data_IF_952376755549
#
_entry.id   IF_952376755549
#
_cell.length_a   1.000
_cell.length_b   1.000
_cell.length_c   1.000
_cell.angle_alpha   90.00
_cell.angle_beta   90.00
_cell.angle_gamma   90.00
#
_symmetry.space_group_name_H-M   'P 1'
#
loop_
_entity.id
_entity.type
_entity.pdbx_description
1 polymer ?
#
# COMPACT_ATOMS: atom_id res chain seq x y z
N UNK A 1 8.42 9.04 -14.21
CA UNK A 1 9.38 8.90 -14.52
C UNK A 1 9.49 8.54 -16.02
N UNK A 2 10.41 8.13 -16.58
CA UNK A 2 10.33 7.67 -17.69
C UNK A 2 12.25 6.97 -17.83
N UNK A 3 12.06 5.37 -18.25
CA UNK A 3 13.63 5.06 -18.32
C UNK A 3 14.70 5.13 -19.01
N UNK A 4 13.79 6.09 -19.81
CA UNK A 4 14.59 6.46 -21.49
C UNK A 4 14.35 7.72 -21.76
N UNK A 5 15.43 8.81 -22.28
CA UNK A 5 15.34 9.88 -22.53
C UNK A 5 14.29 10.37 -23.69
N UNK A 6 13.74 11.35 -23.90
CA UNK A 6 12.80 11.73 -24.95
C UNK A 6 13.25 11.61 -26.34
N UNK A 7 12.35 11.33 -27.23
CA UNK A 7 13.10 11.67 -28.79
C UNK A 7 13.85 9.56 -29.17
N UNK A 8 13.88 8.85 -28.05
CA UNK A 8 14.20 7.89 -27.98
C UNK A 8 13.10 6.77 -28.89
N UNK A 9 13.49 6.13 -30.07
CA UNK A 9 12.91 5.26 -31.06
C UNK A 9 12.58 3.84 -29.90
N UNK A 10 11.08 4.17 -30.22
CA UNK A 10 10.62 3.01 -29.18
C UNK A 10 9.16 2.07 -30.38
N UNK A 11 9.27 0.73 -29.59
CA UNK A 11 8.31 0.22 -30.50
C UNK A 11 7.19 -0.93 -29.61
N UNK A 12 6.30 -0.42 -29.32
CA UNK A 12 5.28 -0.85 -28.45
C UNK A 12 4.72 -2.25 -29.32
N UNK A 13 5.25 -3.32 -28.05
CA UNK A 13 5.18 -4.64 -28.20
C UNK A 13 3.23 -4.76 -27.41
N UNK A 14 2.33 -5.06 -28.16
CA UNK A 14 0.29 -5.45 -27.52
C UNK A 14 0.23 -4.34 -28.25
N UNK A 15 -0.89 -5.04 -28.77
CA UNK A 15 -2.01 -4.30 -29.57
C UNK A 15 -3.64 -4.27 -29.00
N UNK A 16 -3.40 -4.15 -27.52
CA UNK A 16 -4.98 -4.02 -26.84
C UNK A 16 -5.18 -2.93 -26.56
N UNK A 17 -6.44 -2.53 -25.63
CA UNK A 17 -6.49 -1.28 -25.18
C UNK A 17 -5.26 -0.35 -24.39
N UNK A 18 -4.83 -1.52 -23.92
CA UNK A 18 -3.16 -0.60 -23.38
C UNK A 18 -2.29 -0.04 -24.45
N UNK A 19 -2.40 -0.88 -25.40
CA UNK A 19 -1.10 -0.19 -26.47
C UNK A 19 -2.35 0.82 -27.06
N UNK A 20 -3.26 0.85 -27.47
CA UNK A 20 -3.97 2.79 -27.70
C UNK A 20 -3.75 3.61 -27.09
N UNK A 21 -3.29 3.02 -25.22
CA UNK A 21 -3.44 4.21 -24.16
C UNK A 21 -1.77 4.62 -24.24
N UNK A 22 -0.84 3.55 -24.55
CA UNK A 22 0.63 4.08 -24.40
C UNK A 22 0.66 4.76 -25.52
N UNK A 23 0.35 4.85 -26.60
CA UNK A 23 0.42 5.09 -27.86
C UNK A 23 -0.22 7.12 -27.69
N UNK A 24 -1.19 6.81 -27.16
CA UNK A 24 -1.45 8.15 -27.13
C UNK A 24 -0.84 8.88 -25.93
N UNK A 25 -0.18 8.40 -25.00
CA UNK A 25 0.27 8.91 -23.82
C UNK A 25 1.85 9.21 -24.44
N UNK A 26 2.51 8.28 -25.11
CA UNK A 26 3.87 8.42 -25.39
C UNK A 26 4.34 9.21 -26.68
N UNK A 27 3.68 9.30 -28.03
CA UNK A 27 3.70 9.95 -29.28
C UNK A 27 4.28 11.28 -29.04
N UNK A 28 4.00 12.03 -28.12
CA UNK A 28 4.14 13.40 -27.68
C UNK A 28 6.04 13.24 -27.34
N UNK A 29 6.36 12.25 -26.93
CA UNK A 29 7.55 12.31 -25.82
C UNK A 29 8.85 11.04 -27.01
N UNK A 30 8.55 10.36 -27.58
CA UNK A 30 8.68 9.64 -27.71
C UNK A 30 8.85 9.12 -29.32
N UNK A 31 9.54 9.03 -30.19
CA UNK A 31 9.65 8.37 -32.05
C UNK A 31 9.01 7.39 -31.74
N UNK A 32 7.47 6.95 -31.82
CA UNK A 32 6.96 4.92 -32.10
C UNK A 32 7.14 4.70 -33.41
N UNK A 33 7.97 3.61 -33.47
CA UNK A 33 8.25 3.30 -34.92
C UNK A 33 7.02 2.19 -35.43
N UNK A 34 6.46 1.82 -34.61
CA UNK A 34 5.08 0.55 -35.08
C UNK A 34 4.56 0.06 -33.77
N UNK A 35 3.99 -1.15 -33.68
CA UNK A 35 3.39 -1.81 -33.25
C UNK A 35 3.89 -3.26 -33.25
N UNK A 36 3.85 -3.93 -32.08
CA UNK A 36 3.81 -5.46 -32.61
C UNK A 36 3.18 -5.96 -31.69
N UNK A 37 2.81 -7.54 -32.10
CA UNK A 37 1.83 -8.25 -31.36
C UNK A 37 2.53 -10.01 -31.64
N UNK A 38 2.04 -10.62 -30.48
CA UNK A 38 2.26 -12.18 -30.22
C UNK A 38 1.77 -12.38 -31.20
N UNK A 39 0.65 -12.44 -31.72
CA UNK A 39 -0.11 -12.84 -33.07
C UNK A 39 0.50 -12.31 -33.91
N UNK A 40 0.23 -13.51 -35.65
CA UNK A 40 0.68 -12.76 -36.69
C UNK A 40 -0.67 -11.61 -37.10
N UNK A 41 -0.25 -10.83 -36.81
CA UNK A 41 -1.22 -10.00 -37.30
C UNK A 41 -0.38 -8.47 -38.06
N UNK A 42 -0.98 -8.32 -38.91
CA UNK A 42 -0.68 -7.09 -40.20
C UNK A 42 -1.46 -5.67 -40.09
N UNK A 43 -1.11 -4.68 -40.70
CA UNK A 43 -1.96 -4.21 -40.96
C UNK A 43 -0.96 -2.72 -40.00
N UNK A 44 -2.43 -1.44 -39.62
CA UNK A 44 -2.22 -0.65 -39.09
C UNK A 44 -3.01 -0.71 -37.31
N UNK A 45 -2.37 -0.08 -36.15
CA UNK A 45 -2.88 -0.03 -35.17
C UNK A 45 -3.07 1.11 -34.89
N UNK A 46 -4.08 2.22 -34.23
CA UNK A 46 -3.69 3.84 -34.04
C UNK A 46 -2.68 4.31 -35.61
N UNK A 47 -3.48 3.83 -36.39
CA UNK A 47 -2.83 4.61 -37.24
C UNK A 47 -1.35 4.38 -37.94
N UNK A 48 -0.54 3.49 -37.04
CA UNK A 48 0.66 3.27 -36.93
C UNK A 48 0.83 1.64 -37.33
N UNK A 49 1.65 1.71 -38.56
CA UNK A 49 2.08 -0.22 -38.87
C UNK A 49 2.17 -1.11 -38.04
N UNK A 50 1.12 -2.14 -37.75
CA UNK A 50 1.80 -3.16 -37.28
C UNK A 50 2.87 -4.03 -37.93
N UNK A 51 4.33 -4.23 -37.07
CA UNK A 51 5.77 -4.69 -37.23
C UNK A 51 5.67 -6.32 -37.34
N UNK A 52 6.27 -6.98 -38.57
CA UNK A 52 6.62 -8.03 -37.90
C UNK A 52 7.60 -8.67 -37.20
N UNK A 53 6.92 -9.42 -36.07
CA UNK A 53 8.42 -10.17 -35.14
C UNK A 53 9.64 -10.20 -35.64
N UNK A 54 9.93 -10.60 -36.83
CA UNK A 54 11.37 -10.54 -37.64
C UNK A 54 11.88 -9.42 -37.79
N UNK A 55 10.95 -8.17 -37.82
CA UNK A 55 12.28 -6.76 -37.21
C UNK A 55 12.55 -6.55 -36.12
N UNK A 56 12.12 -7.21 -35.15
CA UNK A 56 12.56 -7.00 -33.22
C UNK A 56 14.30 -7.03 -33.70
N UNK A 57 15.00 -7.83 -33.56
CA UNK A 57 16.23 -7.78 -34.09
C UNK A 57 17.25 -6.27 -34.59
N UNK A 58 16.84 -6.25 -35.82
CA UNK A 58 17.01 -5.63 -36.69
C UNK A 58 16.68 -3.75 -36.06
N UNK A 59 15.70 -3.93 -36.00
CA UNK A 59 15.15 -2.56 -35.07
C UNK A 59 16.04 -2.02 -33.68
N UNK A 60 16.42 -3.39 -33.08
CA UNK A 60 17.23 -3.26 -31.79
C UNK A 60 18.63 -2.80 -32.55
N UNK A 61 19.09 -3.27 -33.08
CA UNK A 61 20.27 -3.31 -33.67
C UNK A 61 20.57 -1.71 -34.36
N UNK A 62 19.55 -1.24 -34.62
CA UNK A 62 19.36 0.44 -34.40
C UNK A 62 18.95 1.48 -33.71
N UNK A 63 19.02 0.22 -32.63
CA UNK A 63 18.93 1.31 -31.21
C UNK A 63 17.54 1.83 -31.33
N UNK A 64 16.34 1.12 -31.81
CA UNK A 64 15.25 1.18 -30.92
C UNK A 64 15.05 0.46 -29.47
N UNK A 65 14.07 1.03 -28.73
CA UNK A 65 13.84 -0.18 -27.82
C UNK A 65 12.21 -0.25 -27.78
N UNK A 66 12.25 -1.62 -27.38
CA UNK A 66 10.78 -2.53 -27.09
C UNK A 66 10.06 -2.19 -26.12
N UNK A 67 9.26 -1.40 -26.00
CA UNK A 67 8.30 -1.41 -24.61
C UNK A 67 6.88 -2.72 -24.56
N UNK A 68 7.31 -3.40 -23.78
CA UNK A 68 6.58 -4.54 -23.36
C UNK A 68 4.93 -3.93 -22.55
N UNK A 69 3.65 -3.60 -23.25
CA UNK A 69 2.92 -3.28 -22.89
C UNK A 69 1.84 -4.28 -21.70
N UNK A 70 1.85 -5.64 -22.28
CA UNK A 70 1.27 -6.87 -21.14
C UNK A 70 2.46 -6.76 -20.38
N UNK A 71 2.25 -6.49 -18.95
CA UNK A 71 3.33 -6.81 -17.86
C UNK A 71 3.62 -8.22 -17.76
N UNK A 72 4.11 -9.12 -19.06
CA UNK A 72 3.96 -10.62 -19.22
C UNK A 72 5.19 -10.86 -18.67
N UNK A 73 5.15 -11.57 -17.60
CA UNK A 73 7.07 -11.72 -17.34
C UNK A 73 7.68 -12.87 -18.23
N UNK A 74 6.78 -13.65 -18.75
CA UNK A 74 6.57 -15.04 -19.65
C UNK A 74 7.24 -14.34 -21.16
N UNK A 75 6.46 -13.28 -21.90
CA UNK A 75 7.14 -12.59 -22.62
C UNK A 75 8.54 -11.71 -22.47
N UNK A 76 8.69 -10.91 -21.47
CA UNK A 76 10.07 -10.52 -21.39
C UNK A 76 11.08 -11.63 -21.12
N UNK A 77 10.81 -13.32 -21.13
CA UNK A 77 11.89 -13.76 -20.42
C UNK A 77 11.89 -14.48 -22.19
N UNK A 78 11.13 -14.38 -22.72
CA UNK A 78 11.27 -15.22 -23.90
C UNK A 78 11.71 -14.32 -24.94
N UNK A 79 11.81 -12.84 -24.88
CA UNK A 79 12.64 -11.90 -25.46
C UNK A 79 14.00 -11.99 -25.05
N UNK A 80 14.23 -12.42 -23.65
CA UNK A 80 15.53 -12.37 -23.00
C UNK A 80 16.10 -14.05 -23.71
N UNK A 81 15.54 -14.53 -23.51
CA UNK A 81 16.07 -16.14 -23.95
C UNK A 81 15.93 -16.67 -25.18
N UNK A 82 15.01 -16.49 -25.65
CA UNK A 82 14.75 -16.79 -27.11
C UNK A 82 15.41 -15.83 -28.13
N UNK A 83 15.54 -14.87 -27.87
CA UNK A 83 16.31 -13.60 -28.99
C UNK A 83 17.62 -13.11 -28.23
N UNK A 84 17.65 -13.23 -27.45
CA UNK A 84 19.29 -12.88 -26.62
C UNK A 84 19.64 -11.30 -26.66
N UNK A 85 18.23 -10.75 -26.24
CA UNK A 85 18.09 -9.59 -25.78
C UNK A 85 18.33 -9.02 -24.61
N UNK A 86 18.67 -7.85 -24.17
CA UNK A 86 19.03 -7.49 -22.72
C UNK A 86 18.33 -6.66 -22.52
N UNK A 87 17.76 -6.78 -21.10
CA UNK A 87 16.85 -5.72 -20.37
C UNK A 87 17.36 -4.52 -20.49
N UNK A 88 16.31 -3.31 -20.18
CA UNK A 88 16.98 -2.00 -20.11
C UNK A 88 17.66 -1.70 -21.68
N UNK A 89 18.81 -2.84 -22.17
CA UNK A 89 19.22 -2.25 -23.31
C UNK A 89 18.47 -2.41 -24.36
N UNK A 90 17.96 -3.32 -24.47
CA UNK A 90 17.00 -3.49 -26.17
C UNK A 90 15.21 -3.58 -25.70
N UNK A 91 14.63 -3.54 -24.23
CA UNK A 91 13.50 -3.80 -24.13
C UNK A 91 13.43 -3.46 -22.44
N UNK A 92 12.09 -2.96 -22.01
CA UNK A 92 11.49 -2.98 -21.06
C UNK A 92 9.86 -3.50 -20.69
N UNK A 93 9.03 -3.83 -19.60
CA UNK A 93 8.14 -3.94 -19.53
C UNK A 93 7.54 -2.30 -19.31
N UNK A 94 6.39 -1.68 -19.36
CA UNK A 94 5.63 -0.93 -19.14
C UNK A 94 6.37 -0.26 -18.17
N UNK A 95 5.74 -1.32 -16.94
CA UNK A 95 6.34 -0.53 -15.13
C UNK A 95 7.37 -0.23 -15.12
N UNK A 96 8.12 -0.65 -15.60
CA UNK A 96 9.65 -0.57 -15.68
C UNK A 96 10.12 0.59 -16.45
N UNK A 97 9.12 0.69 -17.67
CA UNK A 97 9.39 2.06 -18.52
C UNK A 97 9.14 3.75 -18.29
N UNK A 98 7.92 3.32 -17.36
CA UNK A 98 7.11 4.83 -16.66
C UNK A 98 6.92 4.54 -15.57
N UNK A 99 7.72 4.72 -14.55
CA UNK A 99 7.69 4.43 -12.64
C UNK A 99 7.77 5.81 -11.87
N UNK A 100 6.26 5.25 -10.75
CA UNK A 100 6.80 6.38 -9.99
C UNK A 100 7.77 5.71 -8.70
N UNK A 101 8.07 4.31 -8.89
CA UNK A 101 8.68 3.82 -7.82
C UNK A 101 9.44 2.68 -8.80
N UNK A 102 10.47 1.78 -8.37
CA UNK A 102 10.83 1.11 -9.17
C UNK A 102 10.34 -0.33 -8.70
N UNK A 103 9.66 -1.13 -8.90
CA UNK A 103 9.08 -2.33 -8.52
C UNK A 103 10.48 -3.88 -8.65
N UNK A 104 10.98 -3.75 -7.39
CA UNK A 104 12.58 -4.14 -7.28
C UNK A 104 12.32 -5.55 -7.56
N UNK A 105 10.25 -6.20 -7.16
CA UNK A 105 10.08 -7.90 -7.02
C UNK A 105 9.60 -8.20 -8.89
N UNK A 106 9.40 -7.23 -9.19
CA UNK A 106 8.93 -7.97 -10.66
C UNK A 106 10.09 -7.38 -11.65
N UNK A 107 11.51 -6.86 -11.09
CA UNK A 107 12.38 -6.47 -11.89
C UNK A 107 13.21 -7.89 -11.75
N UNK A 108 13.21 -8.48 -10.01
CA UNK A 108 13.86 -9.45 -9.96
C UNK A 108 13.74 -10.69 -10.35
N UNK A 109 12.57 -10.95 -10.57
CA UNK A 109 11.73 -12.37 -11.58
C UNK A 109 11.91 -12.08 -12.83
N UNK A 110 12.36 -10.97 -13.50
CA UNK A 110 12.53 -11.13 -14.68
C UNK A 110 13.75 -11.35 -15.26
N UNK A 111 14.86 -11.42 -14.28
CA UNK A 111 15.98 -11.37 -15.15
C UNK A 111 16.91 -12.16 -13.87
N UNK A 112 18.45 -12.45 -14.57
CA UNK A 112 19.42 -13.18 -13.77
C UNK A 112 19.69 -12.28 -12.69
N UNK A 113 20.55 -12.91 -11.49
CA UNK A 113 21.08 -12.04 -10.25
C UNK A 113 22.42 -10.43 -10.98
N UNK A 114 22.91 -11.31 -12.06
CA UNK A 114 24.08 -10.38 -12.88
C UNK A 114 23.41 -8.95 -13.78
N UNK A 115 22.11 -9.70 -14.48
CA UNK A 115 21.20 -8.58 -15.22
C UNK A 115 20.51 -7.48 -13.76
N UNK A 116 20.19 -7.77 -13.26
CA UNK A 116 19.68 -7.30 -11.88
C UNK A 116 20.54 -6.13 -11.18
N UNK A 117 21.62 -6.25 -11.00
CA UNK A 117 22.88 -5.80 -10.37
C UNK A 117 22.99 -4.88 -11.38
N UNK A 118 23.21 -4.78 -12.59
CA UNK A 118 23.34 -4.02 -13.67
C UNK A 118 22.33 -2.70 -13.75
N UNK A 119 21.36 -3.66 -13.79
CA UNK A 119 19.81 -2.79 -14.32
C UNK A 119 19.50 -1.95 -13.05
N UNK A 120 19.56 -2.19 -12.00
CA UNK A 120 18.72 -1.34 -10.69
C UNK A 120 19.05 -0.15 -10.86
N UNK A 121 20.61 0.34 -10.61
CA UNK A 121 21.41 1.58 -10.93
C UNK A 121 21.22 2.60 -12.03
N UNK A 122 20.58 1.82 -12.91
CA UNK A 122 20.17 2.63 -14.07
C UNK A 122 19.09 3.06 -14.18
N UNK A 123 18.10 2.33 -14.03
CA UNK A 123 16.52 2.44 -13.60
C UNK A 123 16.61 3.54 -12.25
N UNK A 124 17.35 3.75 -11.74
CA UNK A 124 18.04 4.57 -10.04
C UNK A 124 17.87 6.25 -10.75
N UNK A 125 18.76 6.32 -11.86
CA UNK A 125 18.77 7.65 -12.80
C UNK A 125 19.92 8.57 -11.75
N UNK A 126 20.85 7.85 -10.64
CA UNK A 126 21.99 8.77 -9.86
C UNK A 126 21.15 9.25 -8.67
N UNK A 127 19.49 8.57 -8.27
CA UNK A 127 19.14 8.87 -7.25
C UNK A 127 19.10 8.05 -6.53
N UNK A 128 19.17 8.64 -4.62
CA UNK A 128 19.35 7.32 -3.38
C UNK A 128 17.90 6.25 -3.67
N UNK A 129 18.43 5.26 -3.03
CA UNK A 129 17.34 4.48 -3.20
C UNK A 129 16.74 4.37 -1.79
N UNK A 130 15.36 5.04 -1.69
CA UNK A 130 14.68 4.94 -0.71
C UNK A 130 13.92 3.48 -0.26
N UNK A 131 13.65 2.27 0.95
CA UNK A 131 13.04 1.78 0.82
C UNK A 131 12.28 1.77 2.15
N UNK A 132 10.69 1.44 2.36
CA UNK A 132 9.96 1.28 3.51
C UNK A 132 9.50 -0.12 3.21
N UNK A 133 9.56 -0.79 5.26
CA UNK A 133 9.56 -1.91 5.08
C UNK A 133 8.15 -1.93 6.57
N UNK A 134 7.48 -2.82 6.29
CA UNK A 134 6.59 -2.74 7.26
C UNK A 134 5.32 -3.56 6.70
N UNK A 135 3.78 -3.17 7.39
CA UNK A 135 2.32 -3.77 6.93
C UNK A 135 2.19 -2.59 5.81
N UNK A 136 0.64 -3.00 5.95
CA UNK A 136 -0.65 -1.90 4.95
C UNK A 136 0.22 -0.50 4.96
N UNK A 137 0.00 0.27 6.34
CA UNK A 137 0.62 1.30 6.51
C UNK A 137 1.70 1.96 5.97
N UNK A 138 2.48 1.36 5.60
CA UNK A 138 3.92 1.80 4.67
C UNK A 138 3.38 2.55 3.51
N UNK A 139 2.77 1.81 2.47
CA UNK A 139 2.53 2.25 1.60
C UNK A 139 1.96 3.80 0.93
N UNK A 140 0.89 4.43 1.62
CA UNK A 140 0.39 5.43 2.11
C UNK A 140 1.29 6.23 2.54
N UNK A 141 2.31 5.97 3.54
CA UNK A 141 3.34 6.97 3.79
C UNK A 141 4.41 7.12 2.37
N UNK A 142 4.50 6.25 1.90
CA UNK A 142 5.85 6.29 0.66
C UNK A 142 5.05 6.75 -0.52
N UNK A 143 3.72 7.06 -0.31
CA UNK A 143 2.57 7.47 -1.44
C UNK A 143 2.91 9.19 -1.23
N UNK A 144 2.78 9.68 0.42
CA UNK A 144 3.09 10.85 0.76
C UNK A 144 4.72 11.45 0.01
N UNK A 145 5.38 10.57 0.22
CA UNK A 145 7.13 11.00 0.30
C UNK A 145 7.53 11.26 -0.90
N UNK A 146 7.04 10.15 -1.66
CA UNK A 146 7.03 10.30 -3.33
C UNK A 146 6.27 11.58 -4.03
N UNK A 147 5.10 12.32 -3.68
CA UNK A 147 4.54 13.20 -4.04
C UNK A 147 5.18 15.00 -3.58
N UNK A 148 6.46 14.60 -2.63
CA UNK A 148 7.10 15.32 -1.85
C UNK A 148 7.95 15.76 -3.29
N UNK A 149 8.17 17.20 -3.33
CA UNK A 149 9.26 17.23 -4.39
C UNK A 149 10.71 17.62 -3.90
N UNK A 150 11.38 17.34 -3.06
CA UNK A 150 12.70 18.02 -2.27
C UNK A 150 12.82 16.10 -2.46
N UNK A 151 11.82 15.32 -1.71
CA UNK A 151 12.10 14.05 -1.46
C UNK A 151 12.36 13.21 -3.09
N UNK A 152 11.34 13.65 -3.81
CA UNK A 152 11.67 13.18 -5.50
C UNK A 152 12.37 13.63 -5.75
N UNK A 153 13.20 15.01 -6.36
CA UNK A 153 14.24 14.97 -6.51
C UNK A 153 15.78 13.77 -5.97
N UNK A 154 16.09 13.60 -4.72
CA UNK A 154 16.99 12.85 -4.76
C UNK A 154 16.88 11.57 -4.40
N UNK A 155 15.69 10.83 -3.93
CA UNK A 155 15.28 9.78 -3.83
C UNK A 155 14.48 9.07 -5.02
N UNK A 156 14.24 8.03 -5.39
CA UNK A 156 13.81 6.95 -5.69
C UNK A 156 12.95 5.99 -5.27
N UNK A 157 11.53 5.39 -5.03
CA UNK A 157 11.56 4.58 -3.79
C UNK A 157 11.80 2.70 -5.18
N UNK A 158 12.85 1.89 -3.73
CA UNK A 158 12.96 0.46 -4.54
C UNK A 158 11.67 -0.30 -3.36
N UNK A 159 10.45 -0.53 -4.39
CA UNK A 159 9.18 -1.11 -4.49
C UNK A 159 9.74 -2.76 -4.03
N UNK A 160 9.45 -3.32 -2.60
CA UNK A 160 9.34 -4.31 -2.40
C UNK A 160 7.55 -4.88 -1.98
N UNK A 161 7.42 -5.12 -1.13
CA UNK A 161 6.06 -6.28 -0.62
C UNK A 161 6.19 -5.67 0.72
N UNK A 162 4.51 -5.76 1.22
CA UNK A 162 4.27 -5.98 2.72
C UNK A 162 5.04 -7.25 3.35
N UNK A 163 5.21 -7.12 4.85
CA UNK A 163 5.92 -8.47 5.26
C UNK A 163 4.95 -9.65 5.16
N UNK A 164 3.87 -9.41 5.49
CA UNK A 164 2.72 -10.37 5.49
C UNK A 164 2.55 -10.96 4.13
N UNK A 165 2.96 -10.76 2.77
CA UNK A 165 3.18 -10.93 1.75
C UNK A 165 4.29 -11.40 1.55
N UNK A 166 5.26 -11.68 1.80
CA UNK A 166 6.50 -12.22 1.29
C UNK A 166 6.93 -13.60 1.52
N UNK A 167 7.00 -14.35 0.28
CA UNK A 167 6.89 -15.49 -0.45
C UNK A 167 8.45 -16.39 -0.81
N UNK A 168 8.59 -17.62 -0.01
CA UNK A 168 9.81 -18.18 -0.64
C UNK A 168 10.42 -17.62 -2.12
N UNK A 169 9.92 -17.45 -3.05
CA UNK A 169 10.16 -17.65 -4.65
C UNK A 169 10.76 -15.60 -4.59
N UNK A 170 10.40 -14.69 -3.45
CA UNK A 170 10.80 -13.47 -3.63
C UNK A 170 11.83 -13.04 -2.23
N UNK A 171 11.60 -13.64 -1.62
CA UNK A 171 12.23 -13.25 0.06
C UNK A 171 13.84 -13.27 -0.59
N UNK A 172 14.39 -14.12 -1.18
CA UNK A 172 15.98 -13.71 -1.76
C UNK A 172 16.00 -12.08 -1.40
N UNK A 173 15.34 -11.38 -2.29
CA UNK A 173 16.08 -9.84 -2.63
C UNK A 173 16.12 -9.64 -1.09
N UNK A 174 15.76 -9.82 0.15
CA UNK A 174 16.53 -9.14 1.13
C UNK A 174 17.43 -9.64 1.66
N UNK A 175 18.20 -10.38 0.61
CA UNK A 175 19.66 -10.94 1.24
C UNK A 175 20.52 -11.35 0.05
N UNK A 176 20.04 -9.80 -1.33
CA UNK A 176 20.63 -9.67 -1.92
C UNK A 176 21.66 -8.54 -2.40
N UNK A 177 22.79 -8.89 -2.24
CA UNK A 177 23.96 -7.57 -1.79
C UNK A 177 23.56 -6.23 -2.56
N UNK A 178 23.09 -6.73 -4.12
CA UNK A 178 23.16 -5.57 -5.47
C UNK A 178 22.07 -4.84 -5.22
N UNK A 179 21.15 -5.57 -4.63
CA UNK A 179 19.90 -4.86 -3.74
C UNK A 179 20.23 -4.06 -2.79
N UNK A 180 20.76 -4.47 -1.72
CA UNK A 180 20.63 -3.79 -0.46
C UNK A 180 21.99 -2.72 -0.41
N UNK A 181 23.00 -2.48 -1.57
CA UNK A 181 23.95 -1.59 -1.67
C UNK A 181 23.38 -0.61 -2.53
N UNK A 182 22.10 -0.76 -3.26
CA UNK A 182 21.16 0.44 -3.73
C UNK A 182 20.28 1.24 -2.55
N UNK A 183 20.47 0.91 -1.33
CA UNK A 183 19.30 1.15 -0.52
C UNK A 183 19.76 2.10 0.86
N UNK A 184 19.90 3.30 0.40
CA UNK A 184 20.52 4.81 0.64
C UNK A 184 19.57 5.19 2.01
N UNK A 185 18.59 5.06 1.77
CA UNK A 185 16.94 5.20 3.12
C UNK A 185 16.61 4.25 3.11
N UNK A 186 16.43 3.25 4.88
CA UNK A 186 15.94 2.67 4.93
C UNK A 186 14.72 2.92 6.03
N UNK A 187 13.44 2.90 5.77
CA UNK A 187 12.72 3.17 7.11
C UNK A 187 11.57 1.96 7.60
N UNK A 188 11.35 1.47 8.86
CA UNK A 188 10.99 0.20 9.00
C UNK A 188 10.11 0.48 9.93
N UNK A 189 8.69 0.03 10.34
CA UNK A 189 8.22 -0.28 11.67
C UNK A 189 9.23 -1.60 12.29
N UNK A 190 9.01 -1.47 13.33
CA UNK A 190 9.66 -2.11 14.41
C UNK A 190 9.07 -4.17 14.22
N UNK A 191 9.69 -4.78 13.08
CA UNK A 191 9.63 -6.33 12.89
C UNK A 191 10.17 -7.11 13.99
N UNK A 192 9.62 -8.11 14.71
CA UNK A 192 10.64 -8.95 15.46
C UNK A 192 10.70 -9.95 14.41
N UNK A 193 12.67 -11.01 14.92
CA UNK A 193 12.71 -11.80 14.03
C UNK A 193 11.83 -13.37 14.13
N UNK A 194 11.13 -12.84 15.12
CA UNK A 194 10.41 -14.39 16.15
C UNK A 194 8.63 -14.07 15.05
N UNK A 195 8.68 -12.85 13.86
CA UNK A 195 7.65 -12.77 13.10
C UNK A 195 7.48 -13.68 12.27
N UNK A 196 5.81 -14.21 12.49
CA UNK A 196 5.29 -15.51 11.75
C UNK A 196 5.36 -15.72 10.32
N UNK A 197 5.65 -14.51 9.85
CA UNK A 197 5.66 -14.23 8.37
C UNK A 197 6.89 -14.57 7.14
N UNK A 198 7.89 -13.12 7.99
CA UNK A 198 8.70 -13.31 7.24
C UNK A 198 10.44 -12.86 8.15
N UNK A 199 10.54 -13.46 8.63
CA UNK A 199 11.92 -13.54 9.49
C UNK A 199 13.21 -12.77 9.26
N UNK A 200 13.28 -13.08 7.43
CA UNK A 200 14.02 -11.71 6.93
C UNK A 200 14.16 -10.41 6.73
N UNK A 201 12.65 -9.81 6.67
CA UNK A 201 11.77 -8.73 6.48
C UNK A 201 12.63 -8.15 8.43
N UNK A 202 12.55 -9.30 9.49
CA UNK A 202 12.66 -8.11 10.19
C UNK A 202 13.74 -7.08 11.08
N UNK A 203 13.42 -5.98 11.36
CA UNK A 203 14.37 -4.63 11.40
C UNK A 203 15.34 -4.94 11.79
N UNK A 204 15.95 -5.77 12.71
CA UNK A 204 17.22 -5.94 13.47
C UNK A 204 18.31 -7.04 12.07
N UNK A 205 17.71 -7.64 11.80
CA UNK A 205 17.96 -8.29 10.57
C UNK A 205 18.51 -7.78 9.10
N UNK A 206 17.65 -6.37 8.53
CA UNK A 206 17.59 -6.02 8.07
C UNK A 206 18.93 -4.50 8.04
N UNK A 207 19.13 -4.15 9.52
CA UNK A 207 19.68 -3.14 9.93
C UNK A 207 21.27 -3.43 10.06
N UNK A 208 21.31 -5.05 9.98
CA UNK A 208 22.79 -6.17 9.94
C UNK A 208 23.01 -6.11 8.36
N UNK A 209 22.30 -5.93 7.74
CA UNK A 209 22.44 -6.63 6.40
C UNK A 209 22.99 -4.62 5.65
N UNK A 210 22.04 -3.97 5.64
CA UNK A 210 22.23 -2.76 4.72
C UNK A 210 23.40 -2.22 5.19
N UNK A 211 23.84 -1.10 3.96
CA UNK A 211 25.31 -0.68 4.52
C UNK A 211 25.41 0.42 5.42
N UNK A 212 26.48 0.64 6.24
CA UNK A 212 26.60 1.69 7.03
C UNK A 212 26.50 3.05 6.96
N UNK A 213 26.42 3.05 5.54
CA UNK A 213 25.79 4.53 4.72
C UNK A 213 24.94 4.82 4.39
N UNK A 214 23.77 3.89 4.87
CA UNK A 214 22.43 4.08 4.42
C UNK A 214 21.57 4.72 5.94
N UNK A 215 21.05 5.69 5.80
CA UNK A 215 20.16 5.87 6.81
C UNK A 215 19.28 5.03 7.59
N UNK A 216 18.93 4.71 8.91
CA UNK A 216 18.37 4.27 9.14
C UNK A 216 16.71 4.44 9.95
N UNK A 217 15.41 4.47 9.63
CA UNK A 217 14.68 5.44 10.59
C UNK A 217 13.47 4.28 10.82
N UNK A 218 13.41 4.55 12.16
CA UNK A 218 12.73 3.53 12.76
C UNK A 218 11.02 3.86 12.74
N UNK A 219 10.34 3.74 12.16
CA UNK A 219 9.02 4.61 12.51
C UNK A 219 7.71 3.53 13.30
N UNK A 220 6.60 4.49 13.71
CA UNK A 220 5.75 3.81 14.10
C UNK A 220 4.87 2.85 13.27
N UNK A 221 4.15 1.87 14.29
CA UNK A 221 3.31 0.63 13.69
C UNK A 221 1.63 1.38 14.48
N UNK A 222 1.28 2.15 14.03
CA UNK A 222 -0.33 2.43 14.24
C UNK A 222 -0.95 1.00 14.45
N UNK A 223 -1.59 1.55 16.38
CA UNK A 223 -2.73 0.58 16.72
C UNK A 223 -3.22 1.49 17.90
N UNK A 224 -4.53 1.44 17.81
CA UNK A 224 -5.50 2.12 18.15
C UNK A 224 -7.07 1.74 18.39
N UNK A 225 -7.14 0.60 19.69
CA UNK A 225 -8.73 0.18 19.89
C UNK A 225 -9.55 1.15 20.64
N UNK A 226 -8.89 2.53 20.76
CA UNK A 226 -9.91 3.66 21.71
C UNK A 226 -11.39 3.34 21.35
N UNK A 227 -11.70 3.40 20.08
CA UNK A 227 -12.36 3.53 19.14
C UNK A 227 -13.60 2.24 19.27
N UNK A 228 -12.85 1.52 19.11
CA UNK A 228 -13.14 -0.10 18.70
C UNK A 228 -12.55 -1.15 19.82
N UNK A 229 -13.79 -0.56 21.11
CA UNK A 229 -13.84 -1.59 22.30
C UNK A 229 -14.07 -3.80 22.11
N UNK A 230 -15.03 -3.38 21.16
CA UNK A 230 -15.31 -4.81 20.50
C UNK A 230 -14.91 -5.30 19.43
N UNK A 231 -13.77 -4.93 19.50
CA UNK A 231 -12.21 -5.83 18.63
C UNK A 231 -12.16 -6.76 19.12
N UNK A 232 -12.14 -8.33 17.84
CA UNK A 232 -11.45 -9.04 18.42
C UNK A 232 -11.52 -9.83 16.51
N UNK A 233 -10.54 -10.94 16.89
CA UNK A 233 -10.53 -11.86 15.48
C UNK A 233 -12.11 -11.95 14.80
N UNK A 234 -12.30 -11.93 13.71
CA UNK A 234 -13.47 -12.49 13.21
C UNK A 234 -13.34 -13.76 12.77
N UNK A 235 -13.91 -15.02 13.63
CA UNK A 235 -14.00 -16.65 12.99
C UNK A 235 -15.12 -16.93 11.91
N UNK A 236 -15.87 -16.06 11.51
CA UNK A 236 -17.15 -16.47 10.80
C UNK A 236 -16.17 -15.33 9.56
N UNK A 237 -15.04 -15.39 9.51
CA UNK A 237 -15.19 -14.21 8.26
C UNK A 237 -14.62 -15.41 6.58
N UNK A 238 -15.22 -15.54 5.82
CA UNK A 238 -15.22 -15.80 4.95
C UNK A 238 -14.15 -15.30 3.60
N UNK A 239 -13.41 -15.64 3.47
CA UNK A 239 -12.24 -15.29 1.90
C UNK A 239 -12.58 -15.94 0.74
N UNK A 240 -13.02 -14.66 0.02
CA UNK A 240 -13.17 -15.56 -1.47
C UNK A 240 -11.71 -14.44 -1.90
N UNK A 241 -11.81 -14.97 -3.42
CA UNK A 241 -10.73 -14.38 -4.80
C UNK A 241 -10.68 -12.64 -4.71
N UNK A 242 -11.97 -12.83 -4.82
CA UNK A 242 -12.25 -11.21 -4.81
C UNK A 242 -12.26 -10.09 -4.04
N UNK A 243 -12.15 -10.41 -2.62
CA UNK A 243 -12.07 -9.90 -1.60
C UNK A 243 -11.33 -10.68 -0.62
N UNK A 244 -9.87 -10.69 -0.71
CA UNK A 244 -8.69 -10.90 0.12
C UNK A 244 -8.82 -10.60 1.85
N UNK A 245 -9.65 -10.02 2.12
CA UNK A 245 -9.60 -9.45 3.67
C UNK A 245 -11.14 -10.13 4.04
N UNK A 246 -12.21 -10.93 2.82
CA UNK A 246 -13.49 -11.44 3.07
C UNK A 246 -14.52 -10.43 3.94
N UNK A 247 -15.57 -11.25 4.05
CA UNK A 247 -16.72 -10.34 4.93
C UNK A 247 -16.33 -9.82 6.13
N UNK A 248 -16.71 -8.74 6.73
CA UNK A 248 -16.50 -8.57 8.04
C UNK A 248 -14.63 -9.25 8.59
N UNK A 249 -13.92 -8.03 8.42
CA UNK A 249 -12.77 -8.22 8.81
C UNK A 249 -12.10 -8.51 10.21
N UNK A 250 -12.83 -7.77 10.85
CA UNK A 250 -12.63 -8.00 12.30
C UNK A 250 -14.32 -8.46 12.86
N UNK A 251 -14.07 -9.38 13.97
CA UNK A 251 -15.66 -9.27 14.91
C UNK A 251 -15.78 -8.49 15.76
N UNK A 252 -16.83 -8.97 15.73
CA UNK A 252 -17.88 -7.92 17.16
C UNK A 252 -17.75 -8.49 18.59
N UNK A 253 -17.22 -8.23 19.33
CA UNK A 253 -17.17 -9.18 20.90
C UNK A 253 -18.21 -8.69 21.81
N UNK A 254 -19.18 -7.55 21.57
CA UNK A 254 -20.18 -7.30 22.13
C UNK A 254 -21.33 -8.36 21.38
N UNK A 255 -21.77 -7.78 19.67
CA UNK A 255 -22.72 -8.90 19.48
C UNK A 255 -22.94 -10.00 19.36
N UNK A 256 -21.43 -10.73 19.21
CA UNK A 256 -21.10 -12.03 19.44
C UNK A 256 -21.53 -12.56 21.27
N UNK A 257 -21.23 -12.05 22.02
CA UNK A 257 -21.66 -11.86 23.45
C UNK A 257 -23.33 -12.49 23.98
N UNK A 258 -23.70 -11.31 23.18
CA UNK A 258 -25.12 -11.06 23.13
C UNK A 258 -25.81 -12.22 22.38
N UNK A 259 -25.53 -12.97 20.66
CA UNK A 259 -26.02 -13.62 20.19
C UNK A 259 -26.03 -15.46 21.29
N UNK A 260 -24.58 -15.26 22.32
CA UNK A 260 -24.27 -16.41 22.85
C UNK A 260 -25.37 -16.27 24.55
N UNK A 261 -25.25 -15.22 24.95
CA UNK A 261 -26.34 -14.92 26.15
C UNK A 261 -27.83 -15.82 25.69
N UNK A 262 -28.13 -15.34 24.28
CA UNK A 262 -29.50 -16.36 24.03
C UNK A 262 -30.36 -14.95 23.59
N UNK A 263 -30.33 -13.63 23.17
CA UNK A 263 -30.77 -12.20 23.20
C UNK A 263 -31.61 -12.86 21.79
N UNK A 264 -32.62 -11.88 21.23
CA UNK A 264 -33.44 -11.93 20.16
C UNK A 264 -32.38 -10.87 19.40
N UNK A 265 -32.84 -10.78 17.76
CA UNK A 265 -31.95 -9.67 17.36
C UNK A 265 -32.59 -8.41 17.45
N UNK A 266 -33.75 -8.40 18.00
CA UNK A 266 -34.30 -6.50 18.43
C UNK A 266 -33.05 -5.89 19.25
N UNK A 267 -33.75 -7.01 20.71
CA UNK A 267 -33.01 -7.01 21.83
C UNK A 267 -31.40 -6.54 21.97
N UNK A 268 -30.97 -7.59 20.85
CA UNK A 268 -29.42 -7.19 20.39
C UNK A 268 -29.06 -5.71 19.61
N UNK A 269 -30.24 -5.63 18.55
CA UNK A 269 -29.59 -4.24 17.77
C UNK A 269 -30.21 -3.14 18.91
N UNK A 270 -31.38 -2.82 19.33
CA UNK A 270 -31.48 -1.81 20.62
C UNK A 270 -30.24 -1.54 21.72
N UNK A 271 -29.76 -2.80 22.16
CA UNK A 271 -28.66 -2.83 23.12
C UNK A 271 -27.42 -1.94 22.61
N UNK A 272 -26.96 -2.37 20.95
CA UNK A 272 -26.32 -2.36 20.36
C UNK A 272 -25.78 -0.64 20.10
N UNK A 273 -27.29 -0.20 20.21
CA UNK A 273 -27.28 1.50 19.49
C UNK A 273 -27.60 2.31 21.09
N UNK A 274 -27.77 1.50 22.33
CA UNK A 274 -27.87 2.44 23.37
C UNK A 274 -26.42 2.46 24.21
N UNK A 275 -26.24 3.65 25.11
CA UNK A 275 -24.99 4.22 26.24
C UNK A 275 -24.93 2.95 26.86
N UNK A 276 -25.63 2.09 26.92
CA UNK A 276 -24.77 0.75 27.88
C UNK A 276 -23.99 -0.10 26.72
N UNK A 277 -24.03 -0.23 25.61
CA UNK A 277 -23.16 -1.11 24.86
C UNK A 277 -21.61 -1.01 25.70
N UNK A 278 -21.51 0.44 25.86
CA UNK A 278 -20.08 0.65 25.93
C UNK A 278 -19.94 1.24 27.53
N UNK A 279 -19.23 0.40 28.38
CA UNK A 279 -19.09 0.94 29.67
C UNK A 279 -17.96 2.34 29.72
N UNK A 280 -18.54 3.39 29.94
CA UNK A 280 -17.56 4.95 29.79
C UNK A 280 -16.25 4.51 30.30
N UNK A 281 -16.35 3.77 32.03
CA UNK A 281 -15.22 3.55 32.64
C UNK A 281 -14.15 2.42 31.88
N UNK A 282 -14.67 1.26 31.95
CA UNK A 282 -13.86 0.72 30.63
C UNK A 282 -13.32 0.87 29.37
N UNK A 283 -13.89 1.78 28.67
CA UNK A 283 -13.60 2.59 27.72
C UNK A 283 -12.20 3.38 28.35
N UNK A 284 -12.47 4.03 28.81
CA UNK A 284 -11.31 5.09 29.71
C UNK A 284 -10.20 4.70 30.14
N UNK A 285 -10.28 3.45 30.98
CA UNK A 285 -8.75 2.52 31.12
C UNK A 285 -8.47 1.84 29.73
N UNK A 286 -9.31 1.06 28.99
CA UNK A 286 -8.86 0.61 27.47
C UNK A 286 -7.89 1.98 26.72
N UNK A 287 -8.05 2.94 26.49
CA UNK A 287 -7.83 4.47 25.86
C UNK A 287 -6.22 4.44 26.53
N UNK A 288 -6.70 4.51 27.87
CA UNK A 288 -5.28 5.16 28.56
C UNK A 288 -4.64 3.79 28.43
N UNK A 289 -4.52 2.24 28.74
CA UNK A 289 -3.53 1.24 28.50
C UNK A 289 -3.09 1.59 26.85
N UNK A 290 -3.90 1.91 25.88
CA UNK A 290 -3.34 1.87 24.35
C UNK A 290 -3.09 3.17 24.66
N UNK A 291 -2.49 4.11 25.13
CA UNK A 291 -1.35 5.25 24.78
C UNK A 291 -0.31 4.89 26.17
N UNK A 292 -0.03 3.86 26.88
CA UNK A 292 0.83 3.51 27.27
C UNK A 292 1.21 2.45 26.75
N UNK A 293 0.57 1.72 26.11
CA UNK A 293 1.95 0.58 25.05
C UNK A 293 2.00 1.28 23.65
N UNK A 294 1.28 2.42 23.27
CA UNK A 294 1.62 3.20 22.02
C UNK A 294 3.31 3.89 22.40
N UNK A 295 3.25 4.87 23.63
CA UNK A 295 4.52 5.24 24.03
C UNK A 295 5.48 4.42 24.43
N UNK A 296 4.90 3.07 24.62
CA UNK A 296 6.10 2.03 25.11
C UNK A 296 7.21 1.39 23.94
N UNK A 297 5.89 1.33 22.37
CA UNK A 297 6.22 0.94 21.38
C UNK A 297 7.60 2.33 20.71
N UNK A 298 6.74 3.12 20.52
CA UNK A 298 7.71 5.07 20.30
C UNK A 298 9.65 4.96 21.22
N UNK A 299 9.54 4.68 21.98
CA UNK A 299 10.82 4.60 23.03
C UNK A 299 11.60 4.22 21.82
N UNK A 300 11.77 2.99 20.71
CA UNK A 300 12.67 2.73 19.86
C UNK A 300 12.15 3.30 18.74
N UNK A 301 11.56 4.35 18.64
CA UNK A 301 11.11 4.59 16.90
C UNK A 301 11.60 6.18 17.29
N UNK A 302 12.43 6.72 15.48
CA UNK A 302 12.56 7.99 15.52
C UNK A 302 11.47 8.49 15.05
N UNK A 303 10.21 8.53 14.67
CA UNK A 303 9.29 9.10 14.29
C UNK A 303 7.93 8.39 15.52
N UNK A 304 7.64 9.54 16.28
CA UNK A 304 6.84 9.04 17.25
C UNK A 304 5.27 10.41 17.21
N UNK A 305 4.65 9.57 17.07
CA UNK A 305 2.91 10.11 16.91
C UNK A 305 1.69 10.27 18.59
N UNK A 306 2.42 9.22 19.53
CA UNK A 306 1.32 9.04 20.63
C UNK A 306 0.72 10.23 21.16
N UNK A 307 1.62 11.62 21.23
CA UNK A 307 1.23 12.87 21.82
C UNK A 307 0.16 13.31 20.79
N UNK A 308 0.15 13.35 19.50
CA UNK A 308 -0.28 13.81 18.74
C UNK A 308 -1.75 13.21 18.17
N UNK A 309 -1.80 11.85 18.63
CA UNK A 309 -3.01 10.84 18.22
C UNK A 309 -4.18 11.60 19.88
N UNK A 310 -3.26 11.08 21.01
CA UNK A 310 -3.64 11.80 22.30
C UNK A 310 -4.48 13.27 22.28
N UNK A 311 -4.01 13.89 21.61
CA UNK A 311 -4.90 15.77 21.57
C UNK A 311 -5.23 15.75 20.79
N UNK A 312 -5.41 14.45 19.93
CA UNK A 312 -6.61 15.23 18.63
C UNK A 312 -7.62 13.80 18.78
N UNK A 313 -7.65 12.53 19.04
CA UNK A 313 -8.52 12.09 19.17
C UNK A 313 -10.12 11.70 19.31
N UNK A 314 -10.17 12.89 20.34
CA UNK A 314 -11.29 13.53 20.57
C UNK A 314 -12.35 14.24 19.96
N UNK A 315 -11.58 14.96 18.99
CA UNK A 315 -11.77 15.97 18.19
C UNK A 315 -12.16 15.44 16.64
N UNK A 316 -11.89 14.60 16.36
CA UNK A 316 -11.88 13.68 14.83
C UNK A 316 -11.49 12.10 14.72
N UNK A 317 -12.44 11.04 14.16
CA UNK A 317 -12.38 10.34 13.48
C UNK A 317 -10.65 10.04 12.88
N UNK A 318 -9.73 9.42 14.00
CA UNK A 318 -8.44 9.20 13.57
C UNK A 318 -7.55 8.00 13.03
N UNK A 319 -8.33 6.87 12.99
CA UNK A 319 -8.48 5.46 12.72
C UNK A 319 -9.77 5.22 12.08
N UNK A 320 -9.65 4.32 11.25
CA UNK A 320 -10.89 3.87 10.13
C UNK A 320 -10.81 2.07 11.04
N UNK A 321 -9.90 1.73 11.53
CA UNK A 321 -9.96 0.12 12.31
C UNK A 321 -8.64 0.66 13.41
N UNK A 322 -8.55 -0.27 14.04
CA UNK A 322 -7.30 -0.51 15.50
C UNK A 322 -6.26 -0.21 14.55
N UNK A 323 -5.68 -0.67 13.39
CA UNK A 323 -4.81 -0.92 12.68
C UNK A 323 -4.61 0.04 11.02
N UNK A 324 -5.34 0.59 11.16
CA UNK A 324 -5.97 1.63 9.94
C UNK A 324 -6.17 3.36 10.14
N UNK A 325 -4.54 3.53 10.47
CA UNK A 325 -4.71 4.99 10.45
C UNK A 325 -5.37 5.96 9.39
N UNK A 326 -6.07 6.84 9.94
CA UNK A 326 -6.27 8.27 8.96
C UNK A 326 -5.11 9.15 8.02
N UNK A 327 -5.93 9.74 6.67
CA UNK A 327 -4.69 9.74 5.89
C UNK A 327 -4.08 11.15 6.60
N UNK A 328 -4.57 11.76 7.80
CA UNK A 328 -3.99 12.82 8.39
C UNK A 328 -2.55 12.08 9.13
N UNK A 329 -2.43 11.55 9.69
CA UNK A 329 -2.04 10.26 10.67
C UNK A 329 -0.54 9.90 9.49
N UNK A 330 -0.88 9.72 8.52
CA UNK A 330 -0.25 8.99 7.26
C UNK A 330 1.22 10.06 6.43
N UNK A 331 0.23 11.45 6.67
CA UNK A 331 0.51 12.36 6.63
C UNK A 331 1.86 13.14 7.06
N UNK A 332 1.07 13.22 8.28
CA UNK A 332 2.10 13.33 9.44
C UNK A 332 3.44 13.02 9.43
N UNK A 333 3.14 11.39 9.72
CA UNK A 333 4.59 10.55 9.40
C UNK A 333 5.46 11.10 8.27
N UNK A 334 4.77 11.10 6.99
CA UNK A 334 5.50 11.33 5.82
C UNK A 334 6.38 13.12 5.89
N UNK A 335 5.36 13.82 7.13
CA UNK A 335 6.18 14.95 7.11
C UNK A 335 7.12 15.24 8.37
N UNK A 336 7.18 14.12 9.44
CA UNK A 336 8.22 13.89 10.07
C UNK A 336 8.86 13.06 10.05
N UNK A 337 8.94 12.05 8.88
CA UNK A 337 10.21 11.90 8.06
C UNK A 337 11.13 12.75 7.51
N UNK A 338 10.38 13.05 6.66
CA UNK A 338 11.11 14.42 5.82
C UNK A 338 12.00 15.25 6.71
N UNK A 339 11.62 15.53 8.12
CA UNK A 339 12.17 16.37 8.93
C UNK A 339 13.37 16.12 9.36
N UNK A 340 13.17 14.54 9.78
CA UNK A 340 14.23 13.58 9.97
C UNK A 340 15.34 13.34 9.67
N UNK A 341 14.84 13.47 8.10
CA UNK A 341 16.01 12.96 7.09
C UNK A 341 16.51 13.95 6.90
N UNK A 342 16.20 15.26 7.55
CA UNK A 342 16.99 16.61 7.00
C UNK A 342 16.82 17.43 5.92
N UNK A 343 15.50 16.77 5.12
CA UNK A 343 15.06 17.43 4.02
C UNK A 343 14.72 18.99 4.06
N UNK A 344 13.79 19.21 5.43
CA UNK A 344 13.13 20.17 5.80
C UNK A 344 13.74 20.81 7.10
N UNK A 345 13.20 21.80 7.47
CA UNK A 345 13.48 22.39 8.71
C UNK A 345 12.54 22.03 9.66
N UNK A 346 12.40 22.36 11.14
CA UNK A 346 11.50 21.78 11.81
C UNK A 346 10.24 22.78 11.95
N UNK A 347 10.23 24.07 11.69
CA UNK A 347 9.13 24.91 11.13
C UNK A 347 8.92 25.45 9.90
N UNK A 348 9.47 25.12 8.54
CA UNK A 348 9.31 24.91 7.62
C UNK A 348 8.08 23.80 7.19
N UNK A 349 7.40 24.49 6.19
CA UNK A 349 6.23 24.08 5.77
C UNK A 349 6.32 22.61 4.93
N UNK A 350 5.94 21.56 5.41
CA UNK A 350 5.98 20.38 4.31
C UNK A 350 4.68 20.48 3.47
N UNK A 351 4.84 20.62 1.86
CA UNK A 351 3.68 20.57 0.81
C UNK A 351 3.96 19.06 0.07
N UNK A 352 2.59 18.78 -0.31
CA UNK A 352 2.90 17.42 -1.11
C UNK A 352 2.22 17.55 -2.49
N UNK A 353 2.50 17.45 -3.79
CA UNK A 353 1.64 17.58 -5.12
C UNK A 353 0.61 17.02 -5.08
N UNK A 354 -0.29 17.41 -5.96
CA UNK A 354 -1.66 16.97 -5.42
C UNK A 354 -2.57 16.43 -3.96
N UNK A 355 -2.18 17.35 -3.33
CA UNK A 355 -2.25 16.86 -1.57
C UNK A 355 -3.78 16.61 -1.75
N UNK A 356 -5.05 17.89 -2.18
CA UNK A 356 -6.05 17.59 -2.24
C UNK A 356 -6.63 16.48 -2.87
N UNK A 357 -5.77 15.90 -3.42
CA UNK A 357 -6.49 14.74 -3.72
C UNK A 357 -5.69 13.28 -3.70
N UNK A 358 -4.60 13.40 -2.88
CA UNK A 358 -4.50 12.51 -1.60
C UNK A 358 -5.06 12.54 -0.21
N UNK A 359 -5.71 13.58 -0.35
CA UNK A 359 -6.46 13.58 1.10
C UNK A 359 -7.56 13.91 0.91
N UNK A 360 -8.61 13.90 -0.19
CA UNK A 360 -9.82 13.22 -0.40
C UNK A 360 -10.17 12.04 -0.77
N UNK A 361 -9.27 11.47 -0.87
CA UNK A 361 -9.62 9.58 -0.67
C UNK A 361 -8.53 8.67 0.34
N UNK A 362 -9.63 8.06 1.17
CA UNK A 362 -8.89 7.67 2.25
C UNK A 362 -8.28 6.34 2.07
N UNK A 363 -7.15 6.37 2.04
CA UNK A 363 -6.35 5.23 1.35
C UNK A 363 -6.10 3.91 2.11
N UNK A 364 -6.61 4.28 3.63
CA UNK A 364 -7.04 2.42 3.88
C UNK A 364 -8.63 2.48 4.88
N UNK A 365 -9.07 3.13 3.89
CA UNK A 365 -10.63 2.96 4.45
C UNK A 365 -11.34 1.96 4.09
N UNK A 366 -10.94 0.96 3.14
CA UNK A 366 -11.17 -0.41 2.41
C UNK A 366 -11.44 -1.27 4.06
N UNK A 367 -10.61 -1.44 4.80
CA UNK A 367 -10.67 -2.16 5.50
C UNK A 367 -11.51 -1.42 6.94
N UNK A 368 -12.53 -1.41 7.49
CA UNK A 368 -13.18 -0.42 8.83
C UNK A 368 -13.56 -1.03 10.16
N UNK A 369 -13.47 -0.96 10.82
CA UNK A 369 -14.46 -1.47 12.07
C UNK A 369 -14.94 -0.18 12.68
N UNK A 370 -16.39 -0.89 13.16
CA UNK A 370 -18.03 -0.05 13.47
C UNK A 370 -17.18 1.11 15.17
N UNK A 371 -17.68 1.87 14.92
CA UNK A 371 -17.56 2.72 16.25
C UNK A 371 -19.55 2.58 17.00
N UNK A 372 -19.20 2.27 17.92
CA UNK A 372 -20.52 2.37 18.46
C UNK A 372 -21.05 3.73 18.81
N UNK A 373 -22.06 4.13 18.82
CA UNK A 373 -22.70 5.08 19.36
C UNK A 373 -22.41 5.88 20.71
N UNK A 374 -22.55 4.60 21.59
CA UNK A 374 -21.75 4.90 23.21
C UNK A 374 -20.70 5.18 23.22
N UNK A 375 -19.49 5.06 22.01
CA UNK A 375 -18.00 5.14 22.38
C UNK A 375 -17.64 6.33 21.70
N UNK A 376 -18.64 7.10 21.12
CA UNK A 376 -18.63 8.76 20.75
C UNK A 376 -19.54 9.35 21.51
N UNK A 377 -20.31 8.65 22.22
CA UNK A 377 -21.42 9.45 23.16
C UNK A 377 -20.50 10.01 24.56
N UNK A 378 -19.43 8.89 24.98
CA UNK A 378 -18.54 8.54 26.14
C UNK A 378 -17.14 9.52 25.98
N UNK A 379 -16.97 9.52 24.26
CA UNK A 379 -15.70 10.46 23.96
C UNK A 379 -16.44 12.36 23.89
N UNK A 380 -17.51 12.44 23.75
CA UNK A 380 -18.19 13.44 23.28
C UNK A 380 -17.73 13.84 21.87
N UNK A 381 -18.09 13.30 21.08
CA UNK A 381 -17.71 13.46 19.41
C UNK A 381 -19.41 13.33 18.71
N UNK A 382 -20.52 13.50 19.03
CA UNK A 382 -21.92 13.41 19.15
C UNK A 382 -21.88 14.02 17.69
N UNK A 383 -21.11 15.23 17.15
CA UNK A 383 -21.50 15.41 16.07
C UNK A 383 -20.86 14.94 14.66
N UNK A 384 -20.45 13.31 15.04
CA UNK A 384 -19.55 13.04 13.76
C UNK A 384 -20.35 11.84 13.11
N UNK A 385 -20.90 11.17 14.44
CA UNK A 385 -21.88 10.34 13.89
C UNK A 385 -22.83 10.12 12.49
N UNK A 386 -22.82 11.06 11.89
CA UNK A 386 -23.84 10.81 10.68
C UNK A 386 -23.23 10.55 9.88
N UNK A 387 -21.73 11.00 10.07
CA UNK A 387 -20.78 11.19 8.60
C UNK A 387 -20.20 9.97 8.99
N UNK A 388 -20.34 9.03 9.85
CA UNK A 388 -19.62 7.69 9.71
C UNK A 388 -20.16 6.86 8.74
N UNK A 389 -19.52 5.83 7.91
CA UNK A 389 -19.89 4.89 7.12
C UNK A 389 -18.99 3.66 7.08
N UNK A 390 -19.06 2.29 7.11
CA UNK A 390 -18.51 1.34 7.49
C UNK A 390 -17.57 0.39 6.24
N UNK A 391 -17.20 0.05 6.00
CA UNK A 391 -16.68 -0.90 4.85
C UNK A 391 -16.74 -2.21 5.54
N UNK A 392 -18.34 -3.37 5.02
CA UNK A 392 -18.03 -4.55 6.19
C UNK A 392 -18.25 -5.47 5.16
N UNK A 393 -19.23 -5.49 4.33
CA UNK A 393 -19.58 -6.70 3.33
C UNK A 393 -19.05 -6.26 1.80
N UNK A 394 -17.85 -7.47 1.34
CA UNK A 394 -17.33 -6.82 0.07
C UNK A 394 -17.43 -5.46 -0.35
N UNK A 395 -16.71 -5.03 0.47
CA UNK A 395 -16.08 -3.40 0.24
C UNK A 395 -17.53 -2.15 0.08
N UNK A 396 -18.38 -2.48 0.64
CA UNK A 396 -19.69 -1.66 0.16
C UNK A 396 -19.60 -1.57 1.48
N UNK A 397 -19.94 0.33 1.64
CA UNK A 397 -20.11 1.02 2.66
C UNK A 397 -21.86 1.27 3.60
N UNK A 398 -21.93 0.79 4.32
CA UNK A 398 -22.70 1.13 5.10
C UNK A 398 -22.51 1.82 6.91
N UNK A 399 -23.66 2.43 6.65
CA UNK A 399 -24.04 2.93 8.66
C UNK A 399 -24.04 1.83 9.36
N UNK A 400 -24.25 2.37 10.82
CA UNK A 400 -24.63 1.41 11.95
C UNK A 400 -25.44 0.57 11.83
N UNK A 401 -26.71 1.10 11.95
CA UNK A 401 -27.79 0.09 11.93
C UNK A 401 -28.06 -1.06 10.64
N UNK A 402 -27.28 -0.73 9.71
CA UNK A 402 -26.71 -2.02 8.70
C UNK A 402 -25.83 -2.73 8.76
N UNK A 403 -24.75 -1.96 9.33
CA UNK A 403 -23.80 -2.59 10.13
C UNK A 403 -24.10 -4.09 10.89
N UNK A 404 -24.86 -3.67 12.14
CA UNK A 404 -25.29 -4.42 12.80
C UNK A 404 -26.38 -5.57 12.33
N UNK A 405 -27.41 -5.52 11.14
CA UNK A 405 -28.37 -6.20 10.86
C UNK A 405 -27.16 -6.97 9.93
N UNK A 406 -26.46 -6.26 9.29
CA UNK A 406 -25.10 -7.62 8.50
C UNK A 406 -24.67 -8.39 9.70
N UNK A 407 -24.31 -8.10 10.59
CA UNK A 407 -23.31 -8.86 11.21
C UNK A 407 -24.04 -9.87 11.79
N UNK A 408 -24.92 -9.62 12.34
CA UNK A 408 -25.96 -10.70 13.12
C UNK A 408 -26.79 -11.65 11.88
N UNK A 409 -26.87 -11.31 10.93
CA UNK A 409 -27.60 -11.99 9.52
C UNK A 409 -26.42 -12.53 9.19
N UNK A 410 -25.33 -12.48 8.97
CA UNK A 410 -24.44 -13.04 8.08
C UNK A 410 -22.86 -13.80 9.34
N UNK A 411 -22.95 -13.75 9.99
CA UNK A 411 -22.35 -14.30 10.86
C UNK A 411 -23.14 -15.26 11.70
N UNK A 412 -24.48 -14.79 11.80
CA UNK A 412 -25.07 -15.79 13.32
C UNK A 412 -26.39 -16.17 12.37
N UNK A 413 -26.99 -15.62 11.29
CA UNK A 413 -28.09 -16.01 10.87
C UNK A 413 -29.42 -15.65 12.10
N UNK A 414 -28.96 -14.71 12.59
CA UNK A 414 -30.01 -13.80 13.44
C UNK A 414 -30.77 -12.59 12.35
N UNK A 415 -32.11 -12.20 12.37
CA UNK A 415 -32.45 -11.53 11.16
C UNK A 415 -33.27 -10.29 12.42
N UNK A 416 -32.98 -9.32 12.52
CA UNK A 416 -33.70 -8.31 12.93
C UNK A 416 -35.38 -7.71 12.32
N UNK A 417 -36.21 -7.82 12.86
CA UNK A 417 -37.61 -6.97 12.22
C UNK A 417 -37.49 -6.04 11.80
N UNK A 418 -37.69 -5.54 10.31
CA UNK A 418 -37.39 -4.86 10.04
C UNK A 418 -38.76 -3.64 10.52
N UNK A 419 -39.98 -4.32 10.90
CA UNK A 419 -41.56 -3.66 11.35
C UNK A 419 -41.93 -3.21 9.90
N UNK A 420 -42.63 -3.95 8.65
CA UNK A 420 -43.45 -3.79 7.95
C UNK A 420 -45.13 -3.72 8.28
#
# INVERSE_FOLDING_TARGET
MFAYPGKTKIVLYGTSSAGKLAYYKYRSRFEILGFMSSGAQSGKFCGVDILPNSQILPLCRQGAKIIVLDNDAKCCRSLSEKRGLKLYDNFLPVSLFEYEMIDCLELYSMCSKEEFARVLPILMQGKKGALINGNCQTEPIAKYLRYNERFSKEYVFLKTTVVHRFTEQNIGILSDKAFLDCVSLFMTQKISVNNNHCREASSELMFKKLPDTCKKVMINNYWFQGYFPQHKKNEYNVLTDMYTYGAFNWGDEILDKLVAEGRNADEIYAFAKSDEAVDKKELEELIASQFADMRAREKTCDIKMADYIEENYKKRVLFYSCNHPANELLKLSATKILRFIGLYAEDEPVRFRYESSLDSKPMLKSVTETIYPAVLHNLGMNDIEDDLSYSVLFGEFCDFDDYVKNYLSFCHGVFVDDGE
#
